data_IF_397102820663
#
_entry.id   IF_397102820663
#
_cell.length_a   1.000
_cell.length_b   1.000
_cell.length_c   1.000
_cell.angle_alpha   90.00
_cell.angle_beta   90.00
_cell.angle_gamma   90.00
#
_symmetry.space_group_name_H-M   'P 1'
#
loop_
_entity.id
_entity.type
_entity.pdbx_description
1 polymer ?
#
# COMPACT_ATOMS: atom_id res chain seq x y z
N UNK A 1 25.11 -23.45 -50.72
CA UNK A 1 23.62 -23.58 -50.66
C UNK A 1 22.75 -24.62 -49.58
N UNK A 2 22.75 -23.30 -48.30
CA UNK A 2 21.73 -23.69 -47.17
C UNK A 2 20.63 -24.38 -47.71
N UNK A 3 20.15 -25.83 -47.41
CA UNK A 3 19.19 -26.34 -47.76
C UNK A 3 17.84 -25.91 -46.81
N UNK A 4 16.79 -25.42 -47.37
CA UNK A 4 15.72 -25.28 -46.55
C UNK A 4 15.48 -26.39 -45.21
N UNK A 5 16.40 -27.68 -45.08
CA UNK A 5 15.74 -28.63 -44.04
C UNK A 5 16.95 -27.94 -42.96
N UNK A 6 17.83 -27.06 -42.62
CA UNK A 6 19.13 -27.01 -42.22
C UNK A 6 17.96 -25.50 -41.44
N UNK A 7 17.62 -24.40 -42.21
CA UNK A 7 16.71 -23.62 -41.83
C UNK A 7 15.38 -23.73 -41.51
N UNK A 8 14.90 -25.32 -41.43
CA UNK A 8 13.91 -25.48 -40.23
C UNK A 8 14.55 -26.10 -39.06
N UNK A 9 15.53 -26.71 -38.63
CA UNK A 9 15.99 -27.46 -38.30
C UNK A 9 16.51 -26.26 -37.18
N UNK A 10 17.03 -24.76 -37.52
CA UNK A 10 17.18 -23.61 -36.74
C UNK A 10 16.28 -23.09 -36.02
N UNK A 11 15.54 -23.25 -37.03
CA UNK A 11 13.94 -22.51 -35.99
C UNK A 11 13.43 -23.30 -35.15
N UNK A 12 12.82 -24.74 -35.19
CA UNK A 12 13.03 -25.36 -34.06
C UNK A 12 13.63 -25.51 -33.11
N UNK A 13 15.26 -24.78 -32.53
CA UNK A 13 15.93 -25.01 -31.84
C UNK A 13 16.06 -23.78 -31.35
N UNK A 14 15.67 -22.75 -32.02
CA UNK A 14 15.41 -21.26 -31.65
C UNK A 14 14.26 -21.43 -30.67
N UNK A 15 13.01 -21.77 -31.30
CA UNK A 15 11.50 -22.07 -30.31
C UNK A 15 11.77 -22.70 -29.17
N UNK A 16 12.61 -24.09 -29.01
CA UNK A 16 12.86 -24.83 -28.11
C UNK A 16 13.86 -23.97 -26.67
N UNK A 17 14.71 -23.27 -27.23
CA UNK A 17 15.57 -22.58 -26.64
C UNK A 17 14.61 -21.28 -25.86
N UNK A 18 13.63 -20.67 -26.75
CA UNK A 18 12.91 -19.96 -26.27
C UNK A 18 12.08 -20.29 -25.27
N UNK A 19 10.94 -21.72 -25.33
CA UNK A 19 10.47 -22.04 -24.23
C UNK A 19 11.26 -22.70 -23.10
N UNK A 20 12.51 -23.11 -23.03
CA UNK A 20 13.50 -23.27 -22.58
C UNK A 20 13.79 -21.68 -21.26
N UNK A 21 13.72 -20.91 -21.82
CA UNK A 21 13.78 -19.76 -20.86
C UNK A 21 12.97 -19.13 -20.36
N UNK A 22 11.52 -19.77 -20.94
CA UNK A 22 10.11 -19.18 -20.11
C UNK A 22 10.21 -19.90 -18.55
N UNK A 23 10.67 -21.21 -18.72
CA UNK A 23 10.70 -21.68 -17.22
C UNK A 23 11.99 -21.22 -16.28
N UNK A 24 13.09 -20.91 -17.04
CA UNK A 24 13.80 -20.74 -15.80
C UNK A 24 13.46 -19.27 -14.81
N UNK A 25 12.56 -18.36 -15.07
CA UNK A 25 12.39 -16.86 -14.41
C UNK A 25 11.30 -17.18 -13.49
N UNK A 26 10.35 -18.36 -13.20
CA UNK A 26 9.20 -18.31 -12.24
C UNK A 26 9.61 -19.03 -11.02
N UNK A 27 10.99 -19.56 -10.47
CA UNK A 27 10.64 -20.26 -9.30
C UNK A 27 12.01 -19.60 -8.11
N UNK A 28 12.71 -18.64 -8.31
CA UNK A 28 13.55 -18.12 -7.55
C UNK A 28 12.83 -17.57 -6.27
N UNK A 29 11.31 -17.02 -6.20
CA UNK A 29 10.72 -16.44 -5.31
C UNK A 29 9.57 -17.08 -4.79
N UNK A 30 9.78 -18.35 -4.81
CA UNK A 30 8.22 -19.50 -4.48
C UNK A 30 8.74 -19.64 -2.77
N UNK A 31 7.84 -18.74 -2.14
CA UNK A 31 7.48 -19.13 -0.48
C UNK A 31 7.04 -20.55 -0.35
N UNK A 32 7.24 -21.07 0.81
CA UNK A 32 6.90 -22.44 0.98
C UNK A 32 5.50 -22.27 0.66
N UNK A 33 4.81 -23.19 0.51
CA UNK A 33 3.17 -23.26 0.57
C UNK A 33 2.61 -23.45 1.91
N UNK A 34 3.60 -23.71 3.00
CA UNK A 34 2.57 -23.45 4.13
C UNK A 34 3.22 -22.33 4.95
N UNK A 35 4.19 -21.24 4.26
CA UNK A 35 4.17 -20.07 4.37
C UNK A 35 3.53 -19.08 4.11
N UNK A 36 2.94 -18.18 4.99
CA UNK A 36 2.34 -17.02 4.11
C UNK A 36 2.65 -16.02 3.07
N UNK A 37 1.93 -15.62 2.17
CA UNK A 37 2.48 -14.67 1.04
C UNK A 37 3.06 -13.62 1.71
N UNK A 38 3.80 -12.61 0.75
CA UNK A 38 4.20 -11.60 1.33
C UNK A 38 2.79 -10.95 1.28
N UNK A 39 2.27 -10.77 0.87
CA UNK A 39 0.81 -9.61 0.55
C UNK A 39 0.25 -10.21 1.88
N UNK A 40 -0.17 -11.48 2.13
CA UNK A 40 -1.05 -11.71 3.39
C UNK A 40 0.15 -11.19 4.64
N UNK A 41 1.36 -11.24 4.53
CA UNK A 41 2.21 -11.23 5.77
C UNK A 41 2.00 -9.55 5.39
N UNK A 42 1.96 -8.75 4.65
CA UNK A 42 1.78 -7.40 4.20
C UNK A 42 0.28 -6.90 5.05
N UNK A 43 -0.35 -7.13 4.81
CA UNK A 43 -2.06 -6.82 5.33
C UNK A 43 -1.72 -6.88 6.70
N UNK A 44 -1.16 -8.45 7.45
CA UNK A 44 -1.62 -8.77 8.81
C UNK A 44 -0.95 -8.05 9.76
N UNK A 45 0.43 -7.35 8.89
CA UNK A 45 1.86 -6.56 9.99
C UNK A 45 1.62 -5.34 10.02
N UNK A 46 0.81 -4.89 8.89
CA UNK A 46 0.13 -2.96 8.85
C UNK A 46 -1.57 -3.55 9.38
N UNK A 47 -2.11 -3.98 9.73
CA UNK A 47 -2.99 -3.94 10.62
C UNK A 47 -2.20 -3.71 12.56
N UNK A 48 -1.37 -5.15 12.29
CA UNK A 48 -0.55 -4.94 14.11
C UNK A 48 -0.05 -3.56 14.11
N UNK A 49 0.16 -2.99 13.15
CA UNK A 49 1.15 -2.06 13.41
C UNK A 49 -0.02 -0.43 13.77
N UNK A 50 -1.07 -0.62 12.96
CA UNK A 50 -2.30 0.49 13.10
C UNK A 50 -2.76 -0.05 14.71
N UNK A 51 -3.03 -1.31 15.14
CA UNK A 51 -3.16 -1.43 16.65
C UNK A 51 -2.06 -1.24 17.88
N UNK A 52 -0.88 -1.47 17.13
CA UNK A 52 0.16 -0.71 18.08
C UNK A 52 -0.11 1.01 18.24
N UNK A 53 -0.11 1.70 17.32
CA UNK A 53 -0.28 3.05 17.33
C UNK A 53 -1.49 3.48 17.77
N UNK A 54 -2.23 2.61 17.71
CA UNK A 54 -4.06 2.89 18.37
C UNK A 54 -3.88 2.74 20.30
N UNK A 55 -3.03 1.76 20.34
CA UNK A 55 -2.67 1.20 21.30
C UNK A 55 -2.31 2.64 22.41
N UNK A 56 -1.69 3.54 21.94
CA UNK A 56 -1.11 4.72 22.52
C UNK A 56 -2.26 5.57 23.16
N UNK A 57 -2.92 5.67 22.31
CA UNK A 57 -4.37 6.65 22.42
C UNK A 57 -5.23 6.55 22.89
N UNK A 58 -5.64 5.16 23.31
CA UNK A 58 -6.92 4.41 24.01
C UNK A 58 -6.80 5.16 25.67
N UNK A 59 -6.26 6.25 25.93
CA UNK A 59 -6.58 6.60 27.25
C UNK A 59 -8.04 6.72 27.67
N UNK A 60 -8.41 6.45 28.90
CA UNK A 60 -9.55 6.18 29.09
C UNK A 60 -9.93 7.64 29.87
N UNK A 61 -9.06 8.42 30.04
CA UNK A 61 -9.49 9.61 30.87
C UNK A 61 -8.33 10.81 30.16
N UNK A 62 -8.85 11.52 28.94
CA UNK A 62 -7.97 12.31 28.20
C UNK A 62 -7.06 12.59 28.78
N UNK A 63 -5.74 12.59 28.24
CA UNK A 63 -4.73 12.76 28.34
C UNK A 63 -3.77 11.79 29.02
N UNK A 64 -4.48 10.96 29.87
CA UNK A 64 -3.49 9.94 30.61
C UNK A 64 -3.10 8.91 30.06
N UNK A 65 -2.15 8.40 29.83
CA UNK A 65 -1.33 7.27 29.14
C UNK A 65 -1.69 6.15 29.86
N UNK A 66 -2.39 4.69 29.20
CA UNK A 66 -2.81 3.43 29.71
C UNK A 66 -1.25 3.33 30.68
N UNK A 67 -1.24 2.79 31.99
CA UNK A 67 0.14 1.83 32.27
C UNK A 67 0.47 1.10 31.36
N UNK A 68 1.17 0.66 30.91
CA UNK A 68 2.70 -0.14 30.20
C UNK A 68 2.15 -1.56 30.63
N UNK A 69 1.28 -1.84 31.70
CA UNK A 69 1.26 -3.66 31.88
C UNK A 69 -0.44 -3.78 31.22
N UNK A 70 -0.86 -2.69 31.23
CA UNK A 70 -2.36 -2.64 30.50
C UNK A 70 -2.01 -2.63 28.98
N UNK A 71 -1.69 -1.67 28.75
CA UNK A 71 -1.48 -1.19 27.08
C UNK A 71 -1.11 -2.93 26.45
N UNK A 72 0.16 -3.55 27.29
CA UNK A 72 0.81 -4.24 26.29
C UNK A 72 -0.54 -5.52 26.30
N UNK A 73 -1.22 -5.88 27.67
CA UNK A 73 -2.28 -6.74 27.25
C UNK A 73 -3.23 -6.71 26.13
N UNK A 74 -3.55 -5.31 26.06
CA UNK A 74 -4.51 -4.51 25.40
C UNK A 74 -4.12 -5.01 23.78
N UNK A 75 -2.69 -4.71 23.66
CA UNK A 75 -2.29 -4.80 22.32
C UNK A 75 -2.17 -6.45 21.83
N UNK A 76 -1.78 -7.39 22.90
CA UNK A 76 -2.01 -9.01 22.72
C UNK A 76 -3.96 -9.24 22.09
N UNK A 77 -4.45 -8.56 22.67
CA UNK A 77 -5.88 -8.69 22.44
C UNK A 77 -6.24 -8.53 21.12
N UNK A 78 -5.56 -7.26 20.48
CA UNK A 78 -5.78 -6.92 19.28
C UNK A 78 -5.28 -7.32 18.38
N UNK A 79 -4.09 -7.87 18.42
CA UNK A 79 -2.97 -9.10 17.97
C UNK A 79 -4.21 -10.32 17.38
N UNK A 80 -4.81 -10.79 18.04
CA UNK A 80 -5.71 -12.12 18.57
C UNK A 80 -7.16 -11.32 17.34
N UNK A 81 -7.43 -10.46 18.02
CA UNK A 81 -8.60 -10.39 16.43
C UNK A 81 -8.66 -9.99 15.16
N UNK A 82 -7.09 -9.20 15.01
CA UNK A 82 -6.69 -9.06 14.02
C UNK A 82 -6.49 -10.47 12.82
N UNK A 83 -5.56 -11.58 13.50
CA UNK A 83 -5.41 -12.93 13.11
C UNK A 83 -6.63 -13.14 12.98
N UNK A 84 -7.89 -12.97 13.68
CA UNK A 84 -9.16 -13.97 13.39
C UNK A 84 -9.69 -13.39 12.17
N UNK A 85 -9.25 -11.82 11.93
CA UNK A 85 -9.97 -11.34 10.89
C UNK A 85 -9.31 -11.36 9.56
N UNK A 86 -8.27 -11.74 10.13
CA UNK A 86 -7.41 -12.45 8.53
C UNK A 86 -7.27 -14.06 8.39
N UNK A 87 -8.44 -14.79 9.55
CA UNK A 87 -8.52 -16.21 9.45
C UNK A 87 -7.38 -17.21 9.10
N UNK A 88 -6.34 -16.66 10.21
CA UNK A 88 -5.35 -16.81 10.43
C UNK A 88 -4.85 -17.09 12.17
N UNK A 89 -4.16 -18.59 12.08
CA UNK A 89 -3.97 -19.35 13.43
C UNK A 89 -2.84 -18.44 14.25
N UNK A 90 -2.57 -17.99 15.29
CA UNK A 90 -1.39 -18.02 16.12
C UNK A 90 -0.21 -18.59 15.83
N UNK A 91 -0.30 -20.21 15.82
CA UNK A 91 0.87 -20.93 15.48
C UNK A 91 1.32 -21.01 13.68
N UNK A 92 0.50 -20.52 12.76
CA UNK A 92 0.31 -20.16 11.29
C UNK A 92 1.65 -19.01 11.14
N UNK A 93 0.42 -17.94 11.56
CA UNK A 93 1.17 -16.67 11.71
C UNK A 93 2.85 -16.78 12.23
N UNK A 94 2.94 -16.90 13.32
CA UNK A 94 4.59 -17.37 13.89
C UNK A 94 5.13 -18.42 13.54
N UNK A 95 4.90 -19.56 12.80
CA UNK A 95 5.40 -20.34 11.91
C UNK A 95 6.15 -19.13 10.59
N UNK A 96 5.20 -18.42 9.90
CA UNK A 96 5.18 -17.86 8.79
C UNK A 96 6.42 -16.71 9.26
N UNK A 97 6.57 -16.08 10.47
CA UNK A 97 6.94 -14.60 10.35
C UNK A 97 8.21 -15.00 10.77
N UNK A 98 8.78 -16.57 11.44
CA UNK A 98 10.32 -16.89 11.58
C UNK A 98 10.71 -17.18 10.52
N UNK A 99 10.05 -17.64 9.75
CA UNK A 99 10.51 -17.97 7.80
C UNK A 99 11.08 -16.31 7.66
N UNK A 100 10.00 -15.68 7.42
CA UNK A 100 10.75 -13.88 7.14
C UNK A 100 11.61 -13.17 8.19
N UNK A 101 11.53 -13.50 9.22
CA UNK A 101 12.70 -13.34 10.36
C UNK A 101 14.21 -13.81 9.94
N UNK A 102 14.11 -14.85 9.35
CA UNK A 102 15.36 -15.85 9.05
C UNK A 102 15.86 -15.19 7.76
N UNK A 103 14.88 -14.56 6.91
CA UNK A 103 15.06 -13.82 5.51
C UNK A 103 15.06 -12.78 4.97
N UNK A 104 16.07 -11.98 6.21
CA UNK A 104 15.80 -10.46 5.94
C UNK A 104 15.60 -9.64 4.74
N UNK A 105 15.87 -10.04 3.75
CA UNK A 105 15.53 -9.42 2.17
C UNK A 105 13.56 -9.92 1.87
N UNK A 106 13.81 -10.97 2.33
CA UNK A 106 11.62 -11.23 1.98
C UNK A 106 11.34 -10.20 2.69
N UNK A 107 11.93 -10.20 4.28
CA UNK A 107 10.88 -9.48 5.17
C UNK A 107 11.06 -7.84 5.14
N UNK A 108 12.23 -7.45 4.16
CA UNK A 108 12.54 -6.27 3.69
C UNK A 108 11.03 -6.05 2.55
N UNK A 109 11.11 -6.66 1.75
CA UNK A 109 10.30 -6.95 0.85
C UNK A 109 8.35 -6.55 1.41
N UNK A 110 7.95 -7.03 2.11
CA UNK A 110 7.02 -7.06 3.37
C UNK A 110 7.18 -5.86 3.88
N UNK A 111 7.82 -4.88 4.50
CA UNK A 111 7.88 -3.66 5.19
C UNK A 111 8.01 -2.63 3.75
N UNK A 112 8.38 -2.56 2.46
CA UNK A 112 8.53 -2.33 1.10
C UNK A 112 7.30 -2.04 0.54
N UNK A 113 6.60 -3.43 0.50
CA UNK A 113 4.99 -3.09 0.72
C UNK A 113 4.04 -2.22 1.51
N UNK A 114 4.28 -2.64 2.44
CA UNK A 114 3.28 -1.70 3.63
C UNK A 114 3.54 -0.45 4.01
N UNK A 115 4.51 0.12 3.50
CA UNK A 115 5.33 1.48 3.14
C UNK A 115 4.81 1.75 1.70
N UNK A 116 4.46 1.33 0.57
CA UNK A 116 3.51 1.35 -0.32
C UNK A 116 2.35 1.35 -0.49
N UNK A 117 2.00 0.96 0.12
CA UNK A 117 0.12 0.62 0.80
C UNK A 117 -0.10 2.29 1.54
N UNK A 118 0.91 2.37 2.68
CA UNK A 118 0.22 3.40 3.18
C UNK A 118 0.57 4.82 2.55
N UNK A 119 1.41 5.17 1.36
CA UNK A 119 1.93 6.37 0.64
C UNK A 119 0.50 6.21 -0.52
N UNK A 120 0.21 5.31 -1.42
CA UNK A 120 -0.97 5.25 -1.95
C UNK A 120 -2.41 6.08 -1.09
N UNK A 121 -2.29 5.18 -0.01
CA UNK A 121 -3.62 5.59 0.78
C UNK A 121 -3.71 6.88 1.17
N UNK A 122 -2.52 7.53 1.52
CA UNK A 122 -2.17 8.96 1.69
C UNK A 122 -2.72 9.55 0.59
N UNK A 123 -2.02 9.57 -0.91
CA UNK A 123 -2.61 10.08 -1.94
C UNK A 123 -3.87 10.17 -2.12
N UNK A 124 -4.72 9.01 -2.15
CA UNK A 124 -5.93 8.88 -1.83
C UNK A 124 -7.18 10.29 -1.42
N UNK A 125 -6.19 9.89 0.29
CA UNK A 125 -7.36 11.07 1.13
C UNK A 125 -7.22 12.39 0.98
N UNK A 126 -5.70 13.03 0.28
CA UNK A 126 -5.13 14.09 0.14
C UNK A 126 -5.78 14.80 -1.07
N UNK A 127 -6.34 13.76 -1.86
CA UNK A 127 -6.99 13.90 -3.33
C UNK A 127 -8.20 14.19 -2.76
N UNK A 128 -9.13 13.41 -2.09
CA UNK A 128 -10.25 13.92 -1.53
C UNK A 128 -10.39 14.84 -0.82
N UNK A 129 -9.55 14.97 0.06
CA UNK A 129 -9.72 16.12 0.94
C UNK A 129 -9.23 17.96 0.32
N UNK A 130 -8.94 17.35 -1.30
CA UNK A 130 -8.79 18.71 -2.27
C UNK A 130 -9.98 18.92 -2.82
N UNK A 131 -10.52 17.83 -2.90
CA UNK A 131 -11.81 17.65 -3.63
C UNK A 131 -12.84 18.38 -3.27
N UNK A 132 -13.04 17.98 -1.29
CA UNK A 132 -13.67 18.66 -0.56
C UNK A 132 -13.77 20.26 -0.28
N UNK A 133 -12.66 20.59 0.05
CA UNK A 133 -12.17 21.82 -0.16
C UNK A 133 -12.29 22.50 -1.57
N UNK A 134 -12.31 22.49 -2.92
CA UNK A 134 -12.65 22.73 -3.66
C UNK A 134 -14.29 22.71 -3.88
N UNK A 135 -15.22 21.98 -3.48
CA UNK A 135 -16.19 22.44 -3.91
C UNK A 135 -17.21 23.36 -2.85
N UNK A 136 -15.96 23.41 -1.10
CA UNK A 136 -16.70 24.27 -0.31
C UNK A 136 -15.94 25.79 -0.79
N UNK A 137 -15.06 25.78 -1.36
CA UNK A 137 -14.32 27.05 -1.76
C UNK A 137 -13.54 26.99 -2.91
N UNK A 138 -14.11 27.04 -4.26
CA UNK A 138 -13.06 26.80 -5.36
C UNK A 138 -12.17 28.13 -5.57
N UNK A 139 -12.21 29.04 -4.69
CA UNK A 139 -11.23 30.65 -4.72
C UNK A 139 -9.78 29.44 -3.66
N UNK A 140 -9.75 28.77 -2.93
CA UNK A 140 -8.94 28.41 -1.72
C UNK A 140 -7.63 28.01 -2.94
N UNK A 141 -8.05 27.13 -3.61
CA UNK A 141 -6.64 26.65 -4.59
C UNK A 141 -5.68 27.52 -5.19
N UNK A 142 -5.77 28.95 -5.43
CA UNK A 142 -5.08 29.58 -5.81
C UNK A 142 -4.01 30.24 -4.76
N UNK A 143 -2.70 29.74 -5.03
CA UNK A 143 -1.59 30.38 -4.06
C UNK A 143 -1.31 32.02 -3.81
N UNK A 144 -2.55 32.31 -4.63
CA UNK A 144 -2.49 34.23 -4.27
C UNK A 144 -2.77 34.62 -2.58
N UNK A 145 -1.78 34.99 -2.13
CA UNK A 145 -1.96 35.81 -0.84
C UNK A 145 -3.22 36.58 -0.88
N UNK A 146 -3.95 36.64 0.40
CA UNK A 146 -5.49 37.06 0.47
C UNK A 146 -4.92 38.96 0.73
N UNK A 147 -3.77 39.12 0.38
CA UNK A 147 -3.84 40.49 0.11
C UNK A 147 -3.24 40.86 -1.64
N UNK A 148 -3.52 40.31 -2.34
CA UNK A 148 -3.75 39.88 -4.12
C UNK A 148 -4.83 41.41 -4.02
N UNK A 149 -4.63 42.65 -4.90
CA UNK A 149 -5.29 44.16 -4.70
C UNK A 149 -6.24 43.66 -5.95
N UNK A 150 -6.77 42.27 -6.09
CA UNK A 150 -7.83 42.22 -7.16
C UNK A 150 -9.07 42.01 -6.11
N UNK A 151 -9.18 43.21 -6.00
CA UNK A 151 -10.60 43.77 -5.74
C UNK A 151 -11.64 42.72 -5.90
N UNK A 152 -12.49 42.11 -4.82
CA UNK A 152 -13.94 41.22 -5.33
C UNK A 152 -14.78 42.14 -6.16
N UNK A 153 -14.60 43.23 -6.72
CA UNK A 153 -15.46 44.04 -7.85
C UNK A 153 -14.72 44.10 -8.93
N UNK A 154 -13.71 43.85 -9.27
CA UNK A 154 -13.00 43.20 -10.93
C UNK A 154 -13.97 41.57 -11.24
N UNK A 155 -14.94 41.99 -12.07
CA UNK A 155 -16.05 41.30 -12.69
C UNK A 155 -15.01 40.66 -14.09
N UNK A 156 -13.67 39.96 -13.89
CA UNK A 156 -13.15 39.63 -15.00
C UNK A 156 -13.30 37.94 -15.17
N UNK A 157 -13.58 37.09 -14.60
CA UNK A 157 -13.34 36.02 -14.52
C UNK A 157 -14.51 34.98 -15.10
N UNK A 158 -15.61 35.71 -15.66
CA UNK A 158 -16.23 35.40 -16.59
C UNK A 158 -16.73 35.98 -17.84
N UNK A 159 -15.62 36.25 -18.61
CA UNK A 159 -15.93 36.56 -20.40
C UNK A 159 -16.39 35.93 -21.38
N UNK A 160 -17.32 34.38 -20.71
CA UNK A 160 -17.53 33.66 -22.03
C UNK A 160 -18.77 32.98 -21.54
N UNK A 161 -19.34 33.80 -20.80
CA UNK A 161 -20.75 33.02 -20.68
C UNK A 161 -21.54 33.89 -21.15
N UNK A 162 -22.00 33.61 -22.73
CA UNK A 162 -23.03 34.76 -23.67
C UNK A 162 -24.51 35.18 -22.49
N UNK A 163 -24.53 35.87 -22.26
CA UNK A 163 -26.09 36.11 -21.77
C UNK A 163 -26.81 36.60 -23.00
N UNK A 164 -27.84 35.60 -22.95
CA UNK A 164 -28.99 35.71 -23.35
C UNK A 164 -30.02 36.91 -23.04
N UNK A 165 -30.02 37.96 -24.10
CA UNK A 165 -30.91 38.79 -24.08
C UNK A 165 -31.96 38.69 -24.19
#
# INVERSE_FOLDING_TARGET
MITNQTMTIIRKIVIAVLLLGAVACGNADKVPSNILSKEKMRDILLDMNMADAYSYDISPMRGVPLPDSMRQLKVKEYYRQILDLHHISVKEFMFSYRYYESHANRLKEVYDMMQASIAEERKALEGEDRRQQYADNPGSFFPYPKNTVISKKQDTIFPFLKRKH
#
